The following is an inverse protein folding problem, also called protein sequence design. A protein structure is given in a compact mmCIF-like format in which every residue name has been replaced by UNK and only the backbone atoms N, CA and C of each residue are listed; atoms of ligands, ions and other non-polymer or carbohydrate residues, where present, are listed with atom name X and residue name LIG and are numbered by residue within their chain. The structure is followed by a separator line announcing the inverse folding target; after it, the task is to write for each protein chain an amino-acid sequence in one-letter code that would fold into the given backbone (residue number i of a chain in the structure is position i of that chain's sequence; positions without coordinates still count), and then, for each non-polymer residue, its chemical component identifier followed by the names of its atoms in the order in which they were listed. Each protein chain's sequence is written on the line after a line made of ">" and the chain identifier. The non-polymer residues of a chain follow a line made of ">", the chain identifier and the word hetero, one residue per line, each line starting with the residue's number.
data_IF_083652313777
#
_entry.id   IF_083652313777
#
_cell.length_a   1.000
_cell.length_b   1.000
_cell.length_c   1.000
_cell.angle_alpha   90.00
_cell.angle_beta   90.00
_cell.angle_gamma   90.00
#
_symmetry.space_group_name_H-M   'P 1'
#
loop_
_entity.id
_entity.type
_entity.pdbx_description
1 polymer ?
#
# COMPACT_ATOMS: atom_id res chain seq x y z
N UNK A 1 2.86 37.87 -7.06
CA UNK A 1 1.97 36.97 -7.90
C UNK A 1 1.97 35.96 -6.97
N UNK A 2 0.73 35.11 -5.97
CA UNK A 2 0.27 34.54 -4.90
C UNK A 2 1.25 32.98 -6.18
N UNK A 3 2.27 32.42 -4.86
CA UNK A 3 2.88 31.17 -5.92
C UNK A 3 2.55 30.23 -5.76
N UNK A 4 1.88 29.62 -6.53
CA UNK A 4 1.50 28.46 -7.17
C UNK A 4 1.42 27.47 -6.08
N UNK A 5 0.82 26.94 -5.04
CA UNK A 5 0.87 25.84 -3.88
C UNK A 5 1.03 25.07 -4.46
N UNK A 6 2.39 23.82 -3.63
CA UNK A 6 2.71 22.68 -4.36
C UNK A 6 1.46 21.31 -4.65
N UNK A 7 1.88 20.78 -5.54
CA UNK A 7 1.14 19.31 -5.78
C UNK A 7 1.19 18.65 -4.72
N UNK A 8 0.15 17.95 -4.23
CA UNK A 8 -0.33 16.80 -2.96
C UNK A 8 -1.09 15.82 -3.14
N UNK A 9 0.18 14.84 -2.60
CA UNK A 9 -0.52 13.54 -2.77
C UNK A 9 -1.14 13.23 -1.00
N UNK A 10 -2.15 12.31 -1.05
CA UNK A 10 -2.30 11.25 0.17
C UNK A 10 -1.88 9.59 0.00
N UNK A 11 -0.77 9.70 0.32
CA UNK A 11 -0.21 7.91 0.82
C UNK A 11 -1.03 7.42 1.91
N UNK A 12 -1.95 5.87 1.29
CA UNK A 12 -2.63 5.12 2.02
C UNK A 12 -1.67 3.98 2.24
N UNK A 13 -0.29 3.60 2.66
CA UNK A 13 -0.29 1.92 2.67
C UNK A 13 -0.73 1.30 3.74
N UNK A 14 -0.38 0.12 3.53
CA UNK A 14 -0.63 -0.93 4.69
C UNK A 14 0.38 -0.61 5.72
N UNK A 15 -0.04 -0.19 7.08
CA UNK A 15 0.98 -0.81 7.92
C UNK A 15 1.57 -1.58 8.96
N UNK A 16 2.11 -2.76 7.51
CA UNK A 16 3.18 -3.64 8.07
C UNK A 16 5.01 -3.31 7.48
N UNK A 17 5.80 -3.35 7.92
CA UNK A 17 6.99 -2.63 7.54
C UNK A 17 7.63 -2.77 5.81
N UNK A 18 7.12 -4.49 5.52
CA UNK A 18 6.96 -4.51 4.16
C UNK A 18 6.73 -3.67 3.39
N UNK A 19 5.53 -2.95 3.38
CA UNK A 19 4.80 -2.30 2.73
C UNK A 19 4.45 -0.47 3.02
N UNK A 20 5.12 -0.38 4.21
CA UNK A 20 5.10 1.15 5.09
C UNK A 20 6.62 1.76 4.58
N UNK A 21 7.63 0.99 4.59
CA UNK A 21 8.80 1.43 4.24
C UNK A 21 9.18 1.73 2.91
N UNK A 22 8.63 1.07 1.88
CA UNK A 22 8.92 1.87 0.47
C UNK A 22 7.71 2.97 -0.32
N UNK A 23 7.07 3.11 0.84
CA UNK A 23 5.86 4.42 1.00
C UNK A 23 6.88 5.26 1.24
N UNK A 24 7.78 5.06 2.19
CA UNK A 24 8.21 6.24 2.86
C UNK A 24 9.08 6.68 2.14
N UNK A 25 10.03 5.83 1.32
CA UNK A 25 11.20 5.77 0.72
C UNK A 25 10.88 6.74 -0.52
N UNK A 26 9.69 6.18 -1.40
CA UNK A 26 8.77 7.06 -2.34
C UNK A 26 8.73 8.92 -1.61
N UNK A 27 7.84 8.67 -0.63
CA UNK A 27 7.62 9.80 -0.49
C UNK A 27 8.44 10.94 -0.20
N UNK A 28 9.95 10.56 0.39
CA UNK A 28 10.79 11.51 0.16
C UNK A 28 10.96 11.76 -0.73
N UNK A 29 11.19 10.87 -1.75
CA UNK A 29 12.02 11.41 -2.98
C UNK A 29 10.83 12.34 -4.12
N UNK A 30 9.23 12.00 -3.64
CA UNK A 30 8.21 12.80 -4.36
C UNK A 30 8.18 14.00 -3.65
N UNK A 31 9.01 14.15 -2.45
CA UNK A 31 8.94 15.56 -1.42
C UNK A 31 10.23 16.28 -1.96
N UNK A 32 10.98 15.42 -2.17
CA UNK A 32 12.45 16.33 -3.21
C UNK A 32 11.75 16.90 -4.10
N UNK A 33 10.97 16.35 -4.78
CA UNK A 33 10.82 16.86 -6.17
C UNK A 33 9.58 18.03 -6.10
N UNK A 34 9.32 18.60 -4.77
CA UNK A 34 8.38 19.64 -4.29
C UNK A 34 6.99 19.77 -4.37
N UNK A 35 7.15 17.85 -4.61
CA UNK A 35 5.14 17.56 -3.71
C UNK A 35 4.98 17.49 -2.89
N UNK A 36 3.73 18.05 -1.64
CA UNK A 36 3.62 17.89 -0.84
C UNK A 36 3.15 16.58 -0.75
N UNK A 37 3.33 15.78 0.37
CA UNK A 37 3.12 14.56 0.90
C UNK A 37 2.04 14.01 2.22
N UNK A 38 1.11 13.67 2.55
CA UNK A 38 0.52 13.22 3.35
C UNK A 38 0.36 11.79 3.83
N UNK A 39 1.20 11.22 4.18
CA UNK A 39 1.26 9.76 4.83
C UNK A 39 -0.19 9.80 5.72
N UNK A 40 -0.76 8.50 5.65
CA UNK A 40 -1.58 8.29 6.68
C UNK A 40 -2.05 6.91 7.06
N UNK A 41 -1.70 6.76 8.36
CA UNK A 41 -2.18 5.37 8.80
C UNK A 41 -2.68 5.38 9.90
N UNK A 42 -2.52 4.22 10.79
CA UNK A 42 -3.46 4.46 11.86
C UNK A 42 -2.43 5.02 13.05
N UNK A 43 -3.33 5.84 14.23
CA UNK A 43 -2.52 6.63 15.29
C UNK A 43 -1.06 5.63 15.64
N UNK A 44 -1.46 3.89 16.10
CA UNK A 44 -0.34 3.58 16.93
C UNK A 44 1.12 3.26 15.78
N UNK A 45 0.50 2.96 14.76
CA UNK A 45 1.78 3.15 13.47
C UNK A 45 1.80 4.09 13.52
N UNK A 46 1.85 4.92 13.13
CA UNK A 46 2.50 6.70 12.96
C UNK A 46 3.23 6.97 14.34
N UNK A 47 2.85 6.96 15.55
CA UNK A 47 3.37 6.73 16.75
C UNK A 47 4.91 5.74 16.38
N UNK A 48 4.94 4.52 16.08
CA UNK A 48 5.93 3.77 15.97
C UNK A 48 6.89 4.16 14.99
N UNK A 49 6.18 4.47 13.82
CA UNK A 49 6.93 5.12 12.84
C UNK A 49 7.92 6.34 13.13
N UNK A 50 7.15 7.04 13.52
CA UNK A 50 8.50 8.62 13.90
C UNK A 50 9.25 8.08 15.24
N UNK A 51 8.84 7.04 16.05
CA UNK A 51 9.93 6.72 17.11
C UNK A 51 11.00 5.74 15.91
N UNK A 52 11.00 4.95 15.11
CA UNK A 52 12.09 4.38 13.78
C UNK A 52 12.68 5.25 13.49
N UNK A 53 11.86 5.89 12.41
CA UNK A 53 12.79 6.93 11.81
C UNK A 53 13.46 7.91 12.69
N UNK A 54 13.56 8.14 14.17
CA UNK A 54 13.78 9.36 15.06
C UNK A 54 13.04 10.43 14.36
N UNK A 55 14.05 11.28 15.67
CA UNK A 55 12.94 12.73 15.14
C UNK A 55 13.61 13.18 14.13
N UNK A 56 13.48 12.56 12.92
CA UNK A 56 13.53 13.11 11.34
C UNK A 56 12.16 13.99 11.09
N UNK A 57 12.03 15.00 12.06
CA UNK A 57 10.98 16.05 11.36
C UNK A 57 11.62 16.46 10.12
N UNK A 58 11.25 15.89 9.20
CA UNK A 58 11.18 16.18 7.77
C UNK A 58 11.16 17.50 6.80
N UNK A 59 10.37 18.46 8.02
CA UNK A 59 10.35 19.50 7.60
C UNK A 59 11.39 20.57 7.85
N UNK A 60 12.22 20.29 9.41
CA UNK A 60 14.11 20.74 8.92
C UNK A 60 14.90 20.89 7.78
N UNK A 61 14.23 19.41 7.20
CA UNK A 61 15.13 19.21 5.79
C UNK A 61 14.48 19.95 5.00
N UNK A 62 13.41 20.72 4.99
CA UNK A 62 12.76 21.19 4.33
C UNK A 62 11.66 20.48 3.09
N UNK A 63 11.40 19.21 3.25
CA UNK A 63 10.49 18.63 2.43
C UNK A 63 9.22 18.71 3.79
N UNK A 64 8.33 18.84 2.30
CA UNK A 64 6.69 18.96 3.06
C UNK A 64 6.45 17.45 3.04
N UNK A 65 6.72 16.46 3.85
CA UNK A 65 6.02 15.08 4.62
C UNK A 65 5.52 15.10 5.58
N UNK A 66 4.47 14.51 5.55
CA UNK A 66 3.45 15.25 7.09
C UNK A 66 2.61 13.25 7.10
N UNK A 67 3.39 13.03 8.16
CA UNK A 67 2.13 12.03 8.92
C UNK A 67 1.34 12.10 9.85
N UNK A 68 0.04 11.48 9.42
CA UNK A 68 -1.22 11.79 9.89
C UNK A 68 -1.76 10.46 10.35
N UNK A 69 -1.99 10.21 11.51
CA UNK A 69 -2.26 9.07 12.15
C UNK A 69 -3.94 9.10 11.57
N UNK A 70 -5.04 8.16 11.96
CA UNK A 70 -6.34 8.21 11.99
C UNK A 70 -6.68 7.36 12.99
N UNK A 71 -7.54 7.92 14.07
CA UNK A 71 -7.93 7.39 15.40
C UNK A 71 -8.80 6.31 15.21
N UNK A 72 -8.93 5.07 16.00
CA UNK A 72 -9.91 4.44 16.64
C UNK A 72 -11.14 5.24 16.97
N UNK A 73 -12.59 5.08 16.81
CA UNK A 73 -12.85 6.35 17.64
C UNK A 73 -13.34 5.18 18.95
N UNK A 74 -13.20 5.67 20.13
CA UNK A 74 -13.16 5.20 21.59
C UNK A 74 -14.51 5.55 22.45
N UNK A 75 -15.90 4.77 21.30
CA UNK A 75 -17.16 4.98 21.91
C UNK A 75 -16.98 3.46 22.24
N UNK A 76 -16.92 3.03 23.80
CA UNK A 76 -16.71 2.07 24.90
C UNK A 76 -18.62 1.84 24.43
N UNK A 77 -18.96 0.69 23.63
CA UNK A 77 -20.39 -0.15 23.34
C UNK A 77 -19.57 -0.84 24.23
N UNK A 78 -21.14 -1.72 25.26
CA UNK A 78 -20.44 -2.60 26.46
C UNK A 78 -20.52 -3.51 25.52
N UNK A 79 -19.55 -4.60 26.85
CA UNK A 79 -19.17 -5.86 26.83
C UNK A 79 -19.73 -6.72 26.84
N UNK A 80 -20.28 -7.87 25.75
CA UNK A 80 -20.41 -9.13 25.65
C UNK A 80 -20.62 -9.21 23.84
N UNK A 81 -19.53 -10.20 23.39
CA UNK A 81 -19.21 -10.91 22.17
C UNK A 81 -18.29 -11.07 21.04
N UNK A 82 -17.30 -11.00 20.83
CA UNK A 82 -16.47 -11.04 19.65
C UNK A 82 -15.56 -9.72 19.25
N UNK A 83 -14.45 -9.85 19.28
CA UNK A 83 -13.52 -8.64 18.80
C UNK A 83 -14.27 -7.69 17.86
N UNK A 84 -14.79 -6.99 18.20
CA UNK A 84 -15.17 -5.58 16.82
C UNK A 84 -13.90 -5.35 15.94
N UNK A 85 -13.53 -5.45 14.90
CA UNK A 85 -12.88 -5.16 14.44
C UNK A 85 -12.67 -3.24 13.71
N UNK A 86 -11.76 -2.87 13.96
CA UNK A 86 -11.47 -1.10 14.21
C UNK A 86 -10.27 -0.27 12.92
N UNK A 87 -10.57 0.62 12.74
CA UNK A 87 -9.94 0.96 11.97
C UNK A 87 -8.14 0.69 11.69
N UNK A 88 -7.70 -0.60 12.03
CA UNK A 88 -6.87 -0.98 12.11
C UNK A 88 -6.85 -1.94 10.66
N UNK A 89 -8.59 -2.55 10.53
CA UNK A 89 -8.80 -3.28 9.25
C UNK A 89 -8.51 -2.61 7.91
N UNK A 90 -8.63 -1.21 8.13
CA UNK A 90 -8.61 -0.20 6.62
C UNK A 90 -6.51 -0.03 6.35
N UNK A 91 -5.94 -0.36 7.21
CA UNK A 91 -4.46 -0.30 7.02
C UNK A 91 -3.97 -1.70 7.76
N UNK A 92 -4.11 -2.65 8.50
CA UNK A 92 -3.75 -3.66 9.29
C UNK A 92 -4.70 -5.05 9.12
N UNK A 93 -4.60 -5.73 7.53
CA UNK A 93 -5.14 -6.89 7.77
C UNK A 93 -4.70 -8.08 7.76
N UNK A 94 -3.48 -8.14 8.77
CA UNK A 94 -2.62 -8.94 8.76
C UNK A 94 -3.45 -10.09 9.89
N UNK A 95 -4.36 -10.11 10.72
CA UNK A 95 -4.93 -10.63 11.86
C UNK A 95 -6.06 -11.50 11.35
N UNK A 96 -6.65 -10.67 9.84
CA UNK A 96 -7.12 -11.66 8.78
C UNK A 96 -6.79 -12.85 7.93
N UNK A 97 -5.24 -12.26 7.60
CA UNK A 97 -4.29 -13.35 6.57
C UNK A 97 -4.08 -14.20 7.75
N UNK A 98 -3.34 -14.42 8.75
CA UNK A 98 -3.07 -15.45 10.00
C UNK A 98 -3.55 -16.04 10.52
N UNK A 99 -5.09 -15.65 10.54
CA UNK A 99 -6.10 -16.49 11.93
C UNK A 99 -6.56 -17.17 11.47
N UNK A 100 -6.08 -18.58 12.29
CA UNK A 100 -6.90 -19.78 11.37
C UNK A 100 -8.36 -20.51 11.66
N UNK A 101 -8.98 -19.28 12.63
CA UNK A 101 -10.02 -19.52 13.45
C UNK A 101 -11.29 -19.39 13.05
N UNK A 102 -11.46 -18.45 11.86
CA UNK A 102 -12.68 -18.01 11.16
C UNK A 102 -13.69 -19.30 10.75
N UNK A 103 -14.76 -19.33 11.33
CA UNK A 103 -15.69 -20.39 10.97
C UNK A 103 -15.87 -19.55 9.49
N UNK A 104 -15.92 -20.64 8.42
CA UNK A 104 -16.82 -20.71 6.91
C UNK A 104 -18.30 -20.18 6.79
N UNK A 105 -18.26 -18.83 6.00
CA UNK A 105 -19.14 -18.36 6.46
C UNK A 105 -19.87 -16.40 7.11
N UNK A 106 -18.25 -16.23 7.38
CA UNK A 106 -18.25 -14.81 8.32
C UNK A 106 -17.81 -14.00 7.25
N UNK A 107 -18.30 -13.85 5.91
CA UNK A 107 -17.78 -12.70 4.76
C UNK A 107 -18.50 -11.91 5.58
N UNK A 108 -17.50 -10.38 5.81
CA UNK A 108 -18.16 -9.03 6.31
C UNK A 108 -18.95 -8.45 4.94
N UNK A 109 -20.06 -8.56 4.13
CA UNK A 109 -20.82 -7.86 4.48
C UNK A 109 -20.66 -6.13 4.53
N UNK A 110 -21.12 -5.14 3.62
CA UNK A 110 -20.76 -3.75 4.36
C UNK A 110 -21.01 -3.47 5.79
N UNK A 111 -20.16 -4.14 6.59
CA UNK A 111 -20.53 -3.77 8.32
C UNK A 111 -20.36 -1.97 8.13
N UNK A 112 -21.18 -1.65 9.12
CA UNK A 112 -20.56 0.17 9.82
C UNK A 112 -19.65 0.93 10.02
N UNK A 113 -18.73 -0.50 10.69
CA UNK A 113 -17.28 0.20 11.08
C UNK A 113 -16.66 0.79 9.54
N UNK A 114 -16.64 -0.33 8.71
CA UNK A 114 -15.95 0.11 7.45
C UNK A 114 -16.41 1.72 6.89
N UNK A 115 -17.84 1.81 7.09
CA UNK A 115 -18.09 3.17 6.72
C UNK A 115 -17.31 4.41 7.52
N UNK A 116 -16.91 4.00 8.56
CA UNK A 116 -16.09 5.05 9.62
C UNK A 116 -14.77 5.53 9.14
N UNK A 117 -14.65 4.00 8.92
CA UNK A 117 -12.85 4.46 8.46
C UNK A 117 -12.59 5.63 6.94
N UNK A 118 -13.41 5.02 6.09
CA UNK A 118 -13.83 5.67 4.98
C UNK A 118 -14.24 7.30 5.32
N UNK A 119 -15.51 7.49 5.66
CA UNK A 119 -15.48 8.58 6.67
C UNK A 119 -14.31 9.63 7.02
N UNK A 120 -13.61 9.08 8.42
CA UNK A 120 -12.84 9.36 8.47
C UNK A 120 -11.26 9.81 7.36
N UNK A 121 -11.12 9.06 6.84
CA UNK A 121 -10.35 8.97 5.59
C UNK A 121 -10.47 10.57 4.49
N UNK A 122 -12.13 10.58 4.48
CA UNK A 122 -12.84 11.14 3.39
C UNK A 122 -12.55 12.68 4.07
N UNK A 123 -12.88 13.06 5.28
CA UNK A 123 -12.92 14.26 6.40
C UNK A 123 -11.15 14.17 6.20
N UNK A 124 -10.20 13.40 6.56
CA UNK A 124 -9.07 14.08 6.53
C UNK A 124 -8.19 14.38 5.33
N UNK A 125 -8.71 13.83 4.24
CA UNK A 125 -8.33 14.53 2.39
C UNK A 125 -9.43 15.75 2.66
N UNK A 126 -9.81 15.90 3.09
CA UNK A 126 -10.70 17.52 2.69
C UNK A 126 -9.67 18.46 3.92
N UNK A 127 -9.58 17.52 5.16
CA UNK A 127 -9.23 18.88 5.81
C UNK A 127 -7.80 19.10 5.49
N UNK A 128 -6.62 18.02 5.23
CA UNK A 128 -5.73 18.37 4.37
C UNK A 128 -5.28 19.45 3.78
N UNK A 129 -6.49 19.46 2.54
CA UNK A 129 -6.39 19.99 1.71
C UNK A 129 -6.90 21.93 1.67
N UNK A 130 -7.80 22.03 3.00
CA UNK A 130 -7.85 23.25 3.79
C UNK A 130 -6.91 24.11 3.89
N UNK A 131 -6.53 25.26 3.35
CA UNK A 131 -5.55 26.25 3.81
C UNK A 131 -5.91 26.97 5.01
N UNK A 132 -7.18 26.57 5.57
CA UNK A 132 -7.36 27.30 7.07
C UNK A 132 -6.97 25.83 8.39
N UNK A 133 -7.47 24.59 7.82
CA UNK A 133 -6.53 23.46 8.47
C UNK A 133 -5.56 24.05 8.82
N UNK A 134 -4.68 23.88 7.22
CA UNK A 134 -2.94 23.91 7.34
C UNK A 134 -2.46 25.41 7.99
N UNK A 135 -3.08 26.53 7.82
CA UNK A 135 -2.38 27.61 9.12
C UNK A 135 -2.87 26.83 10.60
N UNK A 136 -3.87 26.44 11.10
CA UNK A 136 -4.21 25.81 12.19
C UNK A 136 -2.92 24.86 12.74
N UNK A 137 -2.98 24.23 11.69
CA UNK A 137 -1.88 22.90 11.77
C UNK A 137 -0.19 23.36 11.88
N UNK A 138 -0.06 25.12 11.32
CA UNK A 138 1.39 25.60 11.81
C UNK A 138 1.89 24.64 10.50
N UNK A 139 1.69 24.17 9.61
CA UNK A 139 2.43 23.55 8.31
C UNK A 139 2.46 24.46 6.77
N UNK A 140 3.64 24.36 6.21
CA UNK A 140 3.86 24.84 5.19
C UNK A 140 2.48 24.98 4.09
N UNK A 141 2.02 25.80 3.06
CA UNK A 141 0.99 26.06 2.28
C UNK A 141 0.84 24.80 1.41
N UNK A 142 0.16 23.80 1.09
CA UNK A 142 -0.48 22.82 -0.27
C UNK A 142 -1.37 23.25 -0.61
N UNK A 143 -1.86 22.72 -2.08
CA UNK A 143 -2.66 22.32 -2.89
C UNK A 143 -4.02 21.49 -2.42
N UNK A 144 -4.88 21.82 -2.53
CA UNK A 144 -5.65 20.51 -2.08
C UNK A 144 -5.19 19.47 -3.34
N UNK A 145 -5.53 18.24 -2.33
CA UNK A 145 -5.00 16.61 -2.80
C UNK A 145 -5.43 16.74 -4.24
N UNK A 146 -4.45 16.09 -4.85
CA UNK A 146 -4.80 15.35 -6.50
C UNK A 146 -4.75 14.15 -7.16
N UNK A 147 -4.29 13.41 -6.01
CA UNK A 147 -4.54 12.01 -5.74
C UNK A 147 -4.28 11.20 -4.34
N UNK A 148 -5.47 10.04 -4.45
CA UNK A 148 -4.64 9.21 -3.42
C UNK A 148 -3.65 8.34 -3.75
N UNK A 149 -2.89 8.25 -3.07
CA UNK A 149 -1.71 6.88 -3.87
C UNK A 149 -2.28 5.59 -2.35
N UNK A 150 -2.43 4.43 -3.01
CA UNK A 150 -2.90 3.35 -2.18
C UNK A 150 -2.04 2.15 -2.22
N UNK A 151 -2.14 1.28 -1.27
CA UNK A 151 -1.61 0.15 -1.40
C UNK A 151 -2.42 -1.54 -1.95
N UNK A 152 -1.83 -2.26 -2.26
CA UNK A 152 -2.39 -3.55 -2.32
C UNK A 152 -3.79 -3.93 -1.48
N UNK A 153 -3.44 -3.12 -0.31
CA UNK A 153 -4.55 -3.87 0.75
C UNK A 153 -5.74 -2.51 1.23
N UNK A 154 -5.13 -1.59 0.91
CA UNK A 154 -5.61 -0.48 1.28
C UNK A 154 -6.79 0.19 0.05
N UNK A 155 -6.93 -0.69 -0.79
CA UNK A 155 -7.81 -0.37 -2.14
C UNK A 155 -9.29 0.03 -1.76
N UNK A 156 -10.06 0.36 -0.19
CA UNK A 156 -10.64 1.43 -0.13
C UNK A 156 -10.74 2.79 -0.12
N UNK A 157 -9.61 3.18 0.43
CA UNK A 157 -8.94 4.52 -0.10
C UNK A 157 -9.75 5.03 -1.74
N UNK A 158 -9.74 4.46 -2.87
CA UNK A 158 -10.46 4.28 -3.94
C UNK A 158 -11.55 5.10 -3.59
N UNK A 159 -12.51 4.80 -2.93
CA UNK A 159 -14.05 5.29 -2.17
C UNK A 159 -14.15 6.29 -2.01
N UNK A 160 -13.19 6.87 -1.27
CA UNK A 160 -12.66 8.12 -0.96
C UNK A 160 -12.67 9.43 -2.33
N UNK A 161 -11.73 8.71 -2.83
CA UNK A 161 -10.88 9.55 -3.99
C UNK A 161 -12.19 9.44 -5.25
N UNK A 162 -12.92 8.51 -5.25
CA UNK A 162 -14.12 9.05 -6.41
C UNK A 162 -15.11 9.55 -5.77
N UNK A 163 -15.81 9.83 -4.31
CA UNK A 163 -16.26 10.53 -3.96
C UNK A 163 -16.31 11.92 -4.09
N UNK A 164 -14.44 12.64 -3.62
CA UNK A 164 -14.06 13.78 -3.72
C UNK A 164 -13.66 14.30 -5.39
N UNK A 165 -13.58 13.53 -6.22
CA UNK A 165 -13.21 13.27 -7.56
C UNK A 165 -11.92 13.66 -7.73
N UNK A 166 -11.10 12.94 -7.32
CA UNK A 166 -9.71 13.30 -7.10
C UNK A 166 -9.34 11.90 -7.98
N UNK A 167 -7.45 11.64 -7.92
CA UNK A 167 -7.57 10.31 -9.04
C UNK A 167 -6.64 9.32 -7.65
N UNK A 168 -7.18 8.08 -8.36
CA UNK A 168 -6.48 7.04 -7.39
C UNK A 168 -5.58 6.61 -7.68
N UNK A 169 -4.23 6.11 -7.54
CA UNK A 169 -3.56 5.25 -7.65
C UNK A 169 -2.89 4.42 -7.19
N UNK A 170 -2.20 3.35 -7.66
CA UNK A 170 -2.18 2.31 -6.79
C UNK A 170 -0.28 1.59 -6.68
N UNK A 171 0.30 1.74 -5.69
CA UNK A 171 1.69 1.89 -5.57
C UNK A 171 1.52 0.21 -5.12
N UNK A 172 2.10 -0.83 -6.12
CA UNK A 172 2.34 -2.07 -5.57
C UNK A 172 3.63 -2.65 -5.58
N UNK A 173 4.27 -2.40 -3.81
CA UNK A 173 5.24 -2.85 -3.32
C UNK A 173 5.83 -4.27 -3.95
N UNK A 174 5.01 -5.56 -4.15
CA UNK A 174 5.63 -6.76 -4.44
C UNK A 174 5.69 -6.68 -5.81
N UNK A 175 6.48 -7.40 -5.97
CA UNK A 175 6.72 -8.25 -7.76
C UNK A 175 5.73 -8.06 -8.90
N UNK A 176 6.32 -8.03 -10.33
CA UNK A 176 5.38 -7.76 -10.98
C UNK A 176 4.53 -9.26 -11.02
N UNK A 177 4.98 -9.73 -11.16
CA UNK A 177 4.41 -11.43 -11.57
C UNK A 177 3.38 -11.62 -10.32
N UNK A 178 3.51 -11.32 -9.56
CA UNK A 178 2.30 -11.13 -8.33
C UNK A 178 1.19 -10.19 -8.50
N UNK A 179 1.62 -9.18 -9.42
CA UNK A 179 0.29 -8.15 -9.74
C UNK A 179 -0.40 -8.60 -10.40
N UNK A 180 0.70 -9.48 -11.98
CA UNK A 180 -0.42 -9.90 -12.85
C UNK A 180 -1.48 -11.04 -12.66
N UNK A 181 -0.82 -11.50 -11.54
CA UNK A 181 -1.66 -12.54 -11.07
C UNK A 181 -3.12 -12.35 -10.53
N UNK A 182 -2.70 -11.30 -9.56
CA UNK A 182 -3.93 -10.42 -9.06
C UNK A 182 -4.74 -9.46 -9.80
N UNK A 183 -4.50 -9.14 -10.98
CA UNK A 183 -4.71 -8.02 -11.80
C UNK A 183 -6.03 -9.08 -12.55
N UNK A 184 -5.82 -10.39 -13.10
CA UNK A 184 -6.66 -10.98 -13.54
C UNK A 184 -7.54 -11.78 -12.54
N UNK A 185 -7.92 -11.66 -11.01
CA UNK A 185 -8.54 -12.41 -10.10
C UNK A 185 -10.07 -12.43 -10.73
N UNK A 186 -9.91 -11.34 -10.76
CA UNK A 186 -11.60 -11.51 -11.46
C UNK A 186 -12.09 -11.76 -12.72
N UNK A 187 -11.43 -11.92 -14.14
CA UNK A 187 -11.46 -13.18 -15.30
C UNK A 187 -11.54 -14.31 -14.39
N UNK A 188 -9.90 -14.93 -13.73
CA UNK A 188 -10.01 -16.25 -13.20
C UNK A 188 -11.52 -16.76 -12.46
N UNK A 189 -11.83 -15.83 -12.06
CA UNK A 189 -13.11 -16.23 -10.86
C UNK A 189 -14.61 -16.63 -11.81
N UNK A 190 -14.79 -15.73 -12.93
CA UNK A 190 -15.58 -15.78 -14.05
C UNK A 190 -15.71 -16.92 -14.79
N UNK A 191 -14.22 -17.17 -14.88
CA UNK A 191 -14.03 -18.85 -15.62
C UNK A 191 -14.09 -20.16 -14.80
N UNK A 192 -14.75 -19.80 -13.86
CA UNK A 192 -14.61 -20.84 -12.73
C UNK A 192 -13.54 -21.49 -12.00
N UNK A 193 -12.07 -20.61 -12.02
CA UNK A 193 -10.75 -21.15 -12.03
C UNK A 193 -10.48 -20.83 -10.18
N UNK A 194 -11.03 -19.90 -9.39
CA UNK A 194 -10.47 -19.20 -8.54
C UNK A 194 -11.78 -19.01 -7.40
N UNK A 195 -11.89 -19.74 -6.34
CA UNK A 195 -10.73 -19.85 -5.41
C UNK A 195 -10.31 -21.59 -5.70
N UNK A 196 -8.85 -21.77 -5.70
CA UNK A 196 -8.46 -22.86 -6.24
C UNK A 196 -8.45 -24.52 -5.23
N UNK A 197 -9.17 -25.17 -5.18
CA UNK A 197 -9.67 -25.53 -4.16
C UNK A 197 -9.97 -26.86 -4.58
N UNK A 198 -10.08 -27.63 -5.60
CA UNK A 198 -9.89 -29.61 -6.25
C UNK A 198 -8.50 -29.83 -6.12
N UNK A 199 -8.70 -30.79 -5.81
CA UNK A 199 -7.45 -32.00 -5.92
C UNK A 199 -6.48 -31.70 -7.36
N UNK A 200 -7.35 -31.57 -8.29
CA UNK A 200 -6.86 -32.18 -9.65
C UNK A 200 -6.79 -30.64 -10.12
N UNK A 201 -7.26 -29.58 -9.74
CA UNK A 201 -6.57 -28.58 -10.30
C UNK A 201 -5.65 -27.81 -9.64
N UNK A 202 -5.65 -28.14 -8.01
CA UNK A 202 -3.88 -28.13 -7.63
C UNK A 202 -2.43 -28.35 -7.94
N UNK A 203 -2.94 -29.67 -8.77
CA UNK A 203 -1.65 -30.61 -9.37
C UNK A 203 -1.82 -30.27 -10.73
N UNK A 204 -2.55 -29.41 -11.80
CA UNK A 204 -2.80 -28.58 -12.52
C UNK A 204 -1.77 -27.60 -12.94
N UNK A 205 -0.32 -27.93 -13.62
CA UNK A 205 0.47 -26.62 -14.10
C UNK A 205 -0.48 -25.45 -15.02
N UNK A 206 -0.02 -23.82 -14.39
CA UNK A 206 -0.97 -23.02 -14.69
C UNK A 206 -0.12 -22.27 -15.94
N UNK A 207 -0.44 -22.18 -17.36
CA UNK A 207 0.39 -21.43 -18.29
C UNK A 207 -0.49 -20.42 -18.97
N UNK A 208 -1.26 -20.07 -18.48
CA UNK A 208 -2.28 -19.23 -19.49
C UNK A 208 -2.70 -17.63 -18.67
N UNK A 209 -1.77 -17.40 -17.98
CA UNK A 209 -1.90 -16.06 -17.22
C UNK A 209 -0.99 -15.32 -17.48
N UNK A 210 -1.34 -14.28 -18.49
CA UNK A 210 -0.38 -13.28 -18.87
C UNK A 210 0.56 -12.76 -17.85
N UNK A 211 1.92 -12.67 -17.43
CA UNK A 211 2.52 -12.33 -16.75
C UNK A 211 3.30 -13.18 -15.94
N UNK A 212 2.81 -14.17 -16.18
CA UNK A 212 3.41 -15.46 -14.91
C UNK A 212 4.01 -16.26 -15.96
N UNK A 213 5.06 -17.12 -15.55
CA UNK A 213 5.61 -18.34 -16.04
C UNK A 213 5.12 -19.12 -15.82
N UNK A 214 5.02 -20.56 -16.35
CA UNK A 214 4.16 -21.70 -16.04
C UNK A 214 4.62 -22.33 -14.61
N UNK A 215 3.62 -22.26 -13.97
CA UNK A 215 3.65 -22.58 -12.37
C UNK A 215 2.89 -23.81 -12.26
N UNK A 216 2.71 -23.92 -10.53
CA UNK A 216 2.16 -24.70 -9.97
C UNK A 216 0.97 -23.65 -9.52
N UNK A 217 -0.14 -24.13 -8.85
CA UNK A 217 -1.29 -23.28 -8.46
C UNK A 217 -0.19 -23.16 -6.58
N UNK A 218 0.19 -24.14 -6.13
CA UNK A 218 1.08 -23.72 -5.06
C UNK A 218 2.25 -22.65 -5.23
N UNK A 219 2.51 -21.60 -6.08
CA UNK A 219 3.62 -21.15 -6.53
C UNK A 219 3.13 -19.43 -6.89
N UNK A 220 1.30 -19.79 -6.78
CA UNK A 220 0.69 -18.40 -6.74
C UNK A 220 0.61 -17.78 -5.74
N UNK A 221 -0.18 -16.41 -5.52
CA UNK A 221 -1.08 -16.29 -3.89
C UNK A 221 -1.34 -17.25 -3.30
N UNK A 222 -1.34 -17.30 -2.07
CA UNK A 222 -2.25 -18.15 -0.96
C UNK A 222 -3.83 -17.58 -0.94
N UNK A 223 -3.98 -16.61 -1.18
CA UNK A 223 -5.12 -15.97 -1.81
C UNK A 223 -5.93 -16.85 -2.26
N UNK A 224 -5.42 -17.50 -3.64
CA UNK A 224 -6.14 -18.45 -4.96
C UNK A 224 -6.28 -19.62 -3.82
N UNK A 225 -5.40 -20.51 -3.03
CA UNK A 225 -5.32 -21.95 -3.05
C UNK A 225 -6.42 -21.74 -1.76
N UNK A 226 -6.77 -20.86 -0.84
CA UNK A 226 -7.76 -21.09 0.49
C UNK A 226 -8.97 -19.83 0.34
N UNK A 227 -10.18 -20.40 0.65
CA UNK A 227 -11.13 -19.99 0.08
C UNK A 227 -11.46 -18.97 1.33
N UNK A 228 -11.22 -18.59 2.37
CA UNK A 228 -11.69 -17.95 3.24
C UNK A 228 -10.61 -16.63 2.77
N UNK A 229 -9.33 -16.90 2.86
CA UNK A 229 -8.43 -15.96 2.56
C UNK A 229 -9.17 -15.05 0.97
N UNK A 230 -9.34 -16.14 -0.06
CA UNK A 230 -9.91 -15.27 -1.31
C UNK A 230 -10.80 -14.83 -1.15
N UNK A 231 -11.69 -15.18 -0.26
CA UNK A 231 -12.94 -14.12 -0.13
C UNK A 231 -13.13 -12.80 0.33
N UNK A 232 -11.99 -12.49 1.09
CA UNK A 232 -11.69 -11.29 1.18
C UNK A 232 -11.00 -10.45 0.39
N UNK A 233 -9.57 -11.32 -0.28
CA UNK A 233 -8.97 -10.62 -1.18
C UNK A 233 -9.35 -10.53 -2.19
N UNK A 234 -10.71 -11.10 -2.87
CA UNK A 234 -11.04 -10.65 -3.72
C UNK A 234 -11.65 -9.23 -4.28
N UNK A 235 -12.03 -8.92 -2.71
CA UNK A 235 -12.51 -7.28 -2.51
C UNK A 235 -11.91 -6.32 -3.09
N UNK A 236 -9.86 -6.74 -2.89
CA UNK A 236 -9.14 -5.99 -2.95
C UNK A 236 -8.72 -6.22 -4.42
N UNK A 237 -8.36 -7.22 -5.15
CA UNK A 237 -8.15 -7.74 -6.32
C UNK A 237 -8.96 -7.28 -7.34
N UNK A 238 -10.55 -7.25 -7.18
CA UNK A 238 -11.30 -6.25 -8.23
C UNK A 238 -11.13 -4.95 -8.17
N UNK A 239 -10.34 -4.58 -7.31
CA UNK A 239 -10.06 -3.11 -7.15
C UNK A 239 -8.81 -2.32 -7.76
N UNK A 240 -7.56 -3.59 -8.05
CA UNK A 240 -6.18 -2.89 -8.18
C UNK A 240 -6.42 -2.58 -9.90
N UNK A 241 -7.28 -2.81 -10.44
CA UNK A 241 -7.47 -2.66 -12.43
C UNK A 241 -8.31 -1.45 -11.95
N UNK A 242 -8.63 -1.08 -11.07
CA UNK A 242 -9.47 0.32 -11.31
C UNK A 242 -8.87 1.85 -11.15
N UNK A 243 -7.47 1.71 -10.23
CA UNK A 243 -6.37 2.41 -9.92
C UNK A 243 -6.48 3.28 -12.02
N UNK A 244 -6.50 4.61 -11.80
CA UNK A 244 -6.07 5.71 -12.38
C UNK A 244 -4.71 5.23 -12.99
N UNK A 245 -3.88 5.10 -12.42
CA UNK A 245 -1.83 4.37 -12.63
C UNK A 245 -1.47 3.69 -11.22
N UNK A 246 -0.97 2.58 -12.15
CA UNK A 246 -0.21 1.90 -11.36
C UNK A 246 0.99 1.84 -11.36
N UNK A 247 2.01 1.81 -10.18
CA UNK A 247 3.23 1.76 -9.82
C UNK A 247 3.65 0.88 -9.21
N UNK A 248 4.71 0.16 -9.55
CA UNK A 248 5.12 -1.12 -9.18
C UNK A 248 7.00 -0.93 -8.78
N UNK A 249 6.95 -1.45 -7.44
CA UNK A 249 8.54 -1.34 -6.98
C UNK A 249 9.28 -2.26 -7.89
N UNK A 250 9.41 -2.21 -8.60
CA UNK A 250 10.43 -3.23 -9.65
C UNK A 250 10.96 -2.25 -10.98
N UNK A 251 11.47 -2.90 -11.57
CA UNK A 251 12.30 -2.32 -12.64
C UNK A 251 12.62 -2.93 -14.00
N UNK A 252 12.35 -2.64 -14.94
CA UNK A 252 12.42 -3.24 -16.25
C UNK A 252 13.20 -4.37 -16.31
N UNK A 253 14.70 -3.92 -15.98
CA UNK A 253 15.66 -5.11 -16.52
C UNK A 253 15.26 -6.86 -15.55
N UNK A 254 14.49 -6.55 -14.34
CA UNK A 254 14.47 -7.24 -13.35
C UNK A 254 13.40 -8.17 -14.15
N UNK A 255 11.92 -7.82 -14.60
CA UNK A 255 10.52 -8.38 -14.72
C UNK A 255 10.23 -8.06 -15.90
N UNK A 256 11.27 -7.91 -16.91
CA UNK A 256 11.17 -7.65 -18.40
C UNK A 256 9.32 -8.22 -18.88
N UNK A 257 9.61 -9.15 -18.63
CA UNK A 257 8.58 -10.35 -19.27
C UNK A 257 7.11 -10.07 -18.76
N UNK A 258 7.45 -9.90 -17.49
CA UNK A 258 6.38 -10.20 -16.45
C UNK A 258 5.43 -8.42 -17.03
N UNK A 259 6.64 -7.37 -17.06
CA UNK A 259 6.46 -6.13 -17.22
C UNK A 259 5.47 -5.98 -18.83
N UNK A 260 6.14 -6.25 -19.73
CA UNK A 260 5.75 -6.78 -21.30
C UNK A 260 4.15 -7.44 -21.21
N UNK A 261 4.09 -8.29 -20.71
CA UNK A 261 3.02 -8.99 -20.62
C UNK A 261 1.56 -8.14 -20.07
N UNK A 262 1.99 -7.45 -19.07
CA UNK A 262 0.51 -6.59 -18.17
C UNK A 262 0.58 -5.58 -19.17
N UNK A 263 1.31 -4.81 -19.69
CA UNK A 263 1.45 -3.45 -20.12
C UNK A 263 0.34 -3.64 -21.74
N UNK A 264 0.89 -5.13 -22.65
CA UNK A 264 0.26 -5.45 -23.76
C UNK A 264 -1.04 -5.83 -23.72
N UNK A 265 -1.08 -6.81 -22.49
CA UNK A 265 -1.87 -8.23 -22.45
C UNK A 265 -3.10 -7.81 -21.76
N UNK A 266 -2.77 -7.20 -20.47
CA UNK A 266 -3.86 -7.28 -19.34
C UNK A 266 -4.47 -5.75 -18.74
N UNK A 267 -3.08 -4.81 -18.97
CA UNK A 267 -3.62 -3.30 -19.06
C UNK A 267 -4.83 -3.33 -20.33
N UNK A 268 -6.29 -2.12 -20.06
CA UNK A 268 -6.56 -2.05 -21.03
C UNK A 268 -8.26 -2.74 -21.12
N UNK A 269 -8.19 -3.86 -20.48
CA UNK A 269 -8.68 -5.09 -20.82
C UNK A 269 -10.10 -4.80 -19.68
N UNK A 270 -11.76 -5.70 -20.35
CA UNK A 270 -12.47 -5.42 -19.47
C UNK A 270 -12.53 -5.07 -18.13
N UNK A 271 -11.47 -6.14 -17.72
CA UNK A 271 -11.03 -6.30 -16.14
C UNK A 271 -10.05 -5.38 -15.64
N UNK A 272 -9.31 -4.69 -16.07
CA UNK A 272 -8.21 -3.73 -15.89
C UNK A 272 -8.30 -2.19 -16.58
N UNK A 273 -9.04 -1.67 -16.43
CA UNK A 273 -9.18 -0.21 -17.06
C UNK A 273 -8.16 0.64 -17.08
N UNK A 274 -6.97 0.94 -16.29
CA UNK A 274 -6.22 1.30 -16.21
C UNK A 274 -5.27 1.09 -17.63
N UNK A 275 -4.66 2.30 -18.32
CA UNK A 275 -3.48 1.97 -19.56
C UNK A 275 -1.91 2.18 -19.03
N UNK A 276 -1.71 2.87 -17.60
CA UNK A 276 -0.67 3.32 -17.33
C UNK A 276 -0.22 2.44 -16.37
N UNK A 277 1.08 1.47 -16.05
CA UNK A 277 1.91 1.24 -15.35
C UNK A 277 2.91 1.17 -15.82
N UNK A 278 4.00 1.75 -14.67
CA UNK A 278 5.49 2.45 -14.50
C UNK A 278 6.23 1.45 -13.03
N UNK A 279 7.09 0.94 -13.53
CA UNK A 279 8.31 0.44 -12.76
C UNK A 279 9.27 1.64 -12.16
N UNK A 280 9.03 1.82 -10.58
CA UNK A 280 9.57 3.09 -10.62
C UNK A 280 10.64 2.52 -9.22
N UNK A 281 11.30 0.88 -9.02
CA UNK A 281 11.68 0.27 -8.19
C UNK A 281 13.27 0.91 -8.93
N UNK A 282 14.29 0.45 -7.70
CA UNK A 282 13.95 0.20 -6.33
C UNK A 282 13.75 1.20 -5.25
N UNK A 283 12.68 0.95 -4.40
CA UNK A 283 12.06 2.19 -3.47
C UNK A 283 12.69 0.95 -2.29
N UNK A 284 14.46 1.44 -1.94
CA UNK A 284 14.92 0.94 -0.74
C UNK A 284 15.68 2.17 -0.05
N UNK A 285 16.24 2.09 0.80
CA UNK A 285 17.17 3.38 1.65
C UNK A 285 18.30 3.58 1.01
N UNK A 286 19.01 2.71 0.13
CA UNK A 286 19.94 3.41 -0.56
C UNK A 286 20.01 4.52 -1.56
N UNK A 287 18.66 4.57 -2.02
CA UNK A 287 18.17 5.68 -3.03
C UNK A 287 18.00 7.25 -2.33
N UNK A 288 18.01 6.57 -1.04
CA UNK A 288 18.06 8.19 0.14
C UNK A 288 19.68 9.00 -0.04
N UNK A 289 20.56 7.89 -0.69
CA UNK A 289 22.32 8.43 -0.40
C UNK A 289 22.64 9.60 -1.38
N UNK A 290 21.24 10.02 -2.35
CA UNK A 290 21.60 11.53 -2.88
C UNK A 290 21.39 12.89 -1.70
N UNK A 291 22.50 12.96 -1.15
CA UNK A 291 22.07 14.44 -0.86
C UNK A 291 20.99 14.93 0.17
N UNK A 292 20.78 13.81 1.26
CA UNK A 292 20.39 14.71 2.51
C UNK A 292 21.43 14.48 3.67
N UNK A 293 22.01 15.42 3.98
CA UNK A 293 23.13 15.54 4.77
C UNK A 293 23.05 14.57 6.22
N UNK A 294 24.76 14.25 5.95
CA UNK A 294 25.21 14.37 7.05
C UNK A 294 24.83 14.26 8.89
N UNK A 295 23.94 14.54 9.52
CA UNK A 295 23.99 14.02 10.68
C UNK A 295 23.18 13.85 11.53
N UNK A 296 22.85 12.45 12.13
CA UNK A 296 22.83 12.06 13.57
C UNK A 296 24.01 11.01 14.12
N UNK A 297 24.93 11.01 14.51
CA UNK A 297 25.89 9.92 15.19
C UNK A 297 24.97 8.86 16.09
N UNK A 298 24.05 7.86 15.87
CA UNK A 298 23.42 7.06 16.49
C UNK A 298 24.26 6.45 17.07
N UNK A 299 24.18 5.98 18.18
CA UNK A 299 25.22 4.63 18.86
C UNK A 299 25.25 3.43 17.96
N UNK A 300 26.12 3.20 16.98
CA UNK A 300 26.14 2.29 16.32
C UNK A 300 26.15 0.91 17.05
N UNK A 301 24.68 -0.07 16.55
CA UNK A 301 24.17 -0.97 17.08
C UNK A 301 25.09 -2.11 17.34
N UNK A 302 25.34 -2.47 18.52
CA UNK A 302 26.61 -3.83 18.80
C UNK A 302 26.71 -4.99 17.84
N UNK A 303 25.59 -5.49 17.03
CA UNK A 303 25.69 -5.97 15.45
C UNK A 303 26.71 -5.11 14.66
N UNK A 304 26.61 -4.33 14.51
CA UNK A 304 27.29 -3.84 13.80
C UNK A 304 28.84 -3.84 13.60
N UNK A 305 29.03 -3.40 15.20
CA UNK A 305 30.57 -3.42 15.76
C UNK A 305 31.17 -4.95 15.54
N UNK A 306 30.25 -5.86 15.98
CA UNK A 306 30.65 -7.20 15.09
C UNK A 306 31.01 -7.62 13.88
N UNK A 307 30.39 -6.65 13.37
CA UNK A 307 30.38 -7.03 11.57
C UNK A 307 31.66 -6.41 11.69
N UNK A 308 32.00 -5.33 11.59
CA UNK A 308 33.31 -4.58 11.21
C UNK A 308 34.77 -5.39 11.24
N UNK A 309 34.14 -6.45 13.06
CA UNK A 309 35.21 -7.40 12.74
C UNK A 309 35.41 -8.47 11.84
N UNK A 310 34.36 -8.60 11.28
CA UNK A 310 34.97 -10.04 9.98
C UNK A 310 35.34 -9.75 8.86
N UNK A 311 35.69 -10.40 8.04
CA UNK A 311 36.06 -10.61 7.16
C UNK A 311 35.01 -9.98 5.74
N UNK A 312 35.20 -9.46 4.58
CA UNK A 312 34.90 -8.77 3.34
C UNK A 312 33.86 -10.10 2.82
N UNK A 313 32.70 -10.11 3.05
CA UNK A 313 31.55 -11.01 2.55
C UNK A 313 31.43 -12.64 3.06
N UNK A 314 32.04 -12.06 4.88
CA UNK A 314 31.75 -13.82 5.01
C UNK A 314 30.66 -14.01 6.33
N UNK A 315 30.22 -13.20 6.48
CA UNK A 315 28.85 -13.59 7.46
C UNK A 315 27.44 -13.06 6.22
N UNK A 316 26.42 -13.81 6.74
CA UNK A 316 25.11 -14.77 5.95
C UNK A 316 24.14 -13.69 6.81
#
# INVERSE_FOLDING_TARGET
>A
MESIPPPHVVMVPMSAPGHAMPFVHFAKQLAACGITITYVSSDKHISHLREALGTLDYTREGLQLRFLGLRDSEEELPTSGSPQEKIIDLFNPIPFLVSRDFAPGCYPSERPEKIVAIKLLEELVIDVGSSESQKLRGVAPAGPPMCILHDIFTTRAQVVADKLHIEKHLLCVSPVHYLAGNLQSERLAQEGRLPITSREARDTVISDIPGLQPCHPSDLSGAFCNPTIYNWMKYHHYRLGRANVILVNSFYELEKQSIDAVRNEVLGTGYVKTEHLFDIGPLSSDTDQTNIGESVVEKQHPCLTWLDTQAPSSVL
#
